data_IF_701129440186
#
_entry.id   IF_701129440186
#
_cell.length_a   1.000
_cell.length_b   1.000
_cell.length_c   1.000
_cell.angle_alpha   90.00
_cell.angle_beta   90.00
_cell.angle_gamma   90.00
#
_symmetry.space_group_name_H-M   'P 1'
#
loop_
_entity.id
_entity.type
_entity.pdbx_description
1 polymer ?
#
# COMPACT_ATOMS: atom_id res chain seq x y z
N UNK A 1 42.75 -12.72 17.85
CA UNK A 1 41.75 -11.18 17.85
C UNK A 1 41.78 -10.94 16.78
N UNK A 2 40.33 -11.31 16.06
CA UNK A 2 39.31 -10.58 14.89
C UNK A 2 38.53 -9.45 15.20
N UNK A 3 39.07 -8.54 14.67
CA UNK A 3 38.59 -6.87 15.39
C UNK A 3 37.29 -6.99 14.96
N UNK A 4 36.03 -6.24 15.52
CA UNK A 4 34.75 -6.13 15.19
C UNK A 4 34.45 -5.51 14.14
N UNK A 5 35.19 -4.77 13.22
CA UNK A 5 35.12 -4.25 11.71
C UNK A 5 34.88 -5.50 10.94
N UNK A 6 35.47 -6.88 11.52
CA UNK A 6 35.80 -7.67 10.07
C UNK A 6 34.01 -8.47 10.20
N UNK A 7 33.37 -8.55 11.18
CA UNK A 7 32.51 -9.16 11.76
C UNK A 7 31.27 -8.20 11.44
N UNK A 8 31.28 -7.26 10.76
CA UNK A 8 30.10 -6.06 10.36
C UNK A 8 30.72 -6.12 8.72
N UNK A 9 31.51 -6.98 7.82
CA UNK A 9 31.31 -7.31 6.39
C UNK A 9 30.71 -8.26 5.84
N UNK A 10 30.12 -9.36 6.47
CA UNK A 10 28.72 -9.81 5.96
C UNK A 10 28.13 -8.54 5.24
N UNK A 11 28.26 -8.25 4.40
CA UNK A 11 28.06 -7.52 3.43
C UNK A 11 26.15 -7.64 2.34
N UNK A 12 25.85 -7.46 3.04
CA UNK A 12 24.32 -7.31 2.15
C UNK A 12 24.83 -6.59 0.75
N UNK A 13 24.46 -6.99 -0.27
CA UNK A 13 25.49 -6.26 -1.56
C UNK A 13 24.64 -5.99 -2.06
N UNK A 14 24.65 -4.45 -2.03
CA UNK A 14 23.74 -3.25 -2.62
C UNK A 14 23.20 -2.63 -0.85
N UNK A 15 23.58 -2.41 0.16
CA UNK A 15 22.46 -2.07 0.97
C UNK A 15 22.56 -1.01 1.06
N UNK A 16 23.29 -0.06 0.30
CA UNK A 16 23.28 1.51 -0.03
C UNK A 16 21.54 2.01 -0.67
N UNK A 17 21.37 0.86 -1.65
CA UNK A 17 20.18 1.14 -2.17
C UNK A 17 18.96 1.12 -1.20
N UNK A 18 19.25 0.48 -0.22
CA UNK A 18 18.17 0.89 1.17
C UNK A 18 17.84 2.05 1.56
N UNK A 19 19.48 2.75 1.83
CA UNK A 19 19.33 3.90 2.34
C UNK A 19 18.77 4.65 1.58
N UNK A 20 19.20 5.25 0.39
CA UNK A 20 18.82 5.96 -0.85
C UNK A 20 17.19 5.91 -0.77
N UNK A 21 16.42 4.82 -0.52
CA UNK A 21 15.17 4.46 -0.57
C UNK A 21 14.51 5.29 0.41
N UNK A 22 14.82 5.19 1.95
CA UNK A 22 14.90 6.02 3.01
C UNK A 22 14.98 7.69 2.57
N UNK A 23 15.66 7.98 1.97
CA UNK A 23 16.20 9.04 1.85
C UNK A 23 14.86 9.52 0.48
N UNK A 24 14.96 9.18 -0.43
CA UNK A 24 13.97 9.44 -1.54
C UNK A 24 12.47 9.31 -0.28
N UNK A 25 12.25 8.59 0.27
CA UNK A 25 11.06 8.95 0.90
C UNK A 25 10.58 10.01 1.71
N UNK A 26 11.84 10.37 2.21
CA UNK A 26 11.58 11.39 2.72
C UNK A 26 11.83 12.76 2.28
N UNK A 27 12.27 13.05 0.75
CA UNK A 27 12.29 13.99 0.08
C UNK A 27 10.87 13.97 -0.78
N UNK A 28 10.09 12.52 -0.88
CA UNK A 28 8.41 12.91 -1.10
C UNK A 28 7.87 13.47 -0.56
N UNK A 29 8.25 12.78 1.37
CA UNK A 29 7.35 13.64 2.42
C UNK A 29 7.09 15.02 2.26
N UNK A 30 8.49 15.67 2.34
CA UNK A 30 8.65 16.88 2.04
C UNK A 30 7.96 17.33 0.91
N UNK A 31 7.86 17.12 0.22
CA UNK A 31 7.43 17.73 -1.20
C UNK A 31 6.18 17.62 -1.53
N UNK A 32 5.05 16.65 -0.78
CA UNK A 32 3.84 16.41 -0.67
C UNK A 32 3.85 17.71 0.64
N UNK A 33 4.31 17.77 1.64
CA UNK A 33 4.17 18.72 2.23
C UNK A 33 3.74 20.49 2.12
N UNK A 34 4.06 20.69 0.59
CA UNK A 34 4.84 22.24 -0.26
C UNK A 34 3.24 22.07 -0.96
N UNK A 35 2.52 20.93 -1.57
CA UNK A 35 1.70 20.81 -2.64
C UNK A 35 0.84 19.91 -2.10
N UNK A 36 0.21 19.92 -1.13
CA UNK A 36 -0.93 19.15 -0.68
C UNK A 36 -2.31 19.28 -1.32
N UNK A 37 -2.92 20.01 -2.02
CA UNK A 37 -4.27 20.31 -2.26
C UNK A 37 -4.15 19.44 -3.85
N UNK A 38 -2.90 19.47 -4.61
CA UNK A 38 -3.33 18.74 -6.25
C UNK A 38 -2.69 17.22 -5.79
N UNK A 39 -1.78 17.15 -4.93
CA UNK A 39 -1.76 15.54 -4.84
C UNK A 39 -2.82 14.50 -4.29
N UNK A 40 -3.70 14.96 -3.62
CA UNK A 40 -4.81 14.46 -2.64
C UNK A 40 -5.82 14.13 -3.81
N UNK A 41 -6.24 15.47 -4.76
CA UNK A 41 -7.51 15.54 -5.33
C UNK A 41 -6.97 13.80 -6.76
N UNK A 42 -5.72 13.96 -6.87
CA UNK A 42 -5.33 12.77 -8.28
C UNK A 42 -5.46 11.80 -7.43
N UNK A 43 -4.73 11.87 -5.91
CA UNK A 43 -4.81 9.92 -5.44
C UNK A 43 -6.18 10.10 -5.18
N UNK A 44 -7.20 10.98 -4.62
CA UNK A 44 -8.80 10.46 -4.75
C UNK A 44 -9.42 10.36 -6.07
N UNK A 45 -9.08 10.45 -7.24
CA UNK A 45 -9.32 10.35 -8.23
C UNK A 45 -9.09 8.98 -9.16
N UNK A 46 -7.83 8.88 -9.05
CA UNK A 46 -7.66 7.27 -8.84
C UNK A 46 -7.38 6.26 -8.00
N UNK A 47 -7.81 6.24 -6.94
CA UNK A 47 -8.42 5.34 -5.75
C UNK A 47 -9.83 5.54 -6.24
N UNK A 48 -10.43 6.13 -6.46
CA UNK A 48 -11.94 5.94 -6.71
C UNK A 48 -12.00 4.97 -7.65
N UNK A 49 -11.58 5.45 -9.36
CA UNK A 49 -11.35 4.59 -10.10
C UNK A 49 -11.18 3.17 -9.83
N UNK A 50 -9.67 3.16 -9.14
CA UNK A 50 -9.07 1.59 -8.91
C UNK A 50 -10.51 0.86 -8.02
N UNK A 51 -11.25 1.40 -7.13
CA UNK A 51 -12.23 0.88 -6.22
C UNK A 51 -13.43 0.48 -6.97
N UNK A 52 -13.50 1.17 -7.90
CA UNK A 52 -15.05 1.05 -9.01
C UNK A 52 -14.31 -0.53 -9.91
N UNK A 53 -13.25 -0.36 -10.79
CA UNK A 53 -12.45 -1.23 -11.32
C UNK A 53 -12.41 -2.35 -10.44
N UNK A 54 -11.91 -2.32 -9.12
CA UNK A 54 -11.86 -3.83 -8.25
C UNK A 54 -13.21 -4.31 -7.97
N UNK A 55 -14.21 -3.68 -7.64
CA UNK A 55 -15.88 -3.73 -7.40
C UNK A 55 -16.64 -4.72 -8.67
N UNK A 56 -16.27 -4.10 -10.19
CA UNK A 56 -16.63 -4.53 -11.30
C UNK A 56 -15.50 -6.24 -11.35
N UNK A 57 -14.71 -6.39 -11.48
CA UNK A 57 -13.80 -7.74 -10.97
C UNK A 57 -14.03 -8.36 -10.49
N UNK A 58 -14.43 -8.34 -8.59
CA UNK A 58 -15.23 -8.95 -8.25
C UNK A 58 -16.27 -9.56 -8.01
N UNK A 59 -16.87 -8.55 -8.37
CA UNK A 59 -18.49 -9.33 -9.18
C UNK A 59 -18.43 -10.05 -10.22
N UNK A 60 -18.00 -9.45 -11.29
CA UNK A 60 -17.79 -10.65 -12.34
C UNK A 60 -17.00 -11.96 -12.05
N UNK A 61 -15.99 -11.93 -11.05
CA UNK A 61 -15.36 -13.08 -10.40
C UNK A 61 -16.16 -14.06 -9.23
N UNK A 62 -16.68 -13.61 -9.12
CA UNK A 62 -17.74 -14.20 -8.31
C UNK A 62 -19.24 -14.59 -8.93
N UNK A 63 -19.80 -13.81 -9.74
CA UNK A 63 -21.07 -14.58 -10.93
C UNK A 63 -19.95 -15.71 -12.12
N UNK A 64 -18.94 -15.48 -12.14
CA UNK A 64 -18.24 -16.25 -13.15
C UNK A 64 -17.62 -17.70 -12.42
N UNK A 65 -17.34 -17.71 -11.18
CA UNK A 65 -16.56 -18.96 -10.58
C UNK A 65 -17.38 -19.12 -9.24
N UNK A 66 -18.78 -19.08 -9.11
CA UNK A 66 -20.14 -19.48 -8.13
C UNK A 66 -20.22 -20.41 -7.89
N UNK A 67 -19.77 -21.58 -9.05
CA UNK A 67 -19.72 -22.93 -9.17
C UNK A 67 -18.87 -23.96 -8.23
N UNK A 68 -17.52 -22.95 -8.78
CA UNK A 68 -16.06 -23.68 -8.32
C UNK A 68 -15.43 -23.32 -7.42
N UNK A 69 -16.08 -21.92 -6.60
CA UNK A 69 -15.52 -20.98 -5.27
C UNK A 69 -16.33 -21.02 -4.17
N UNK A 70 -16.08 -21.81 -3.21
CA UNK A 70 -17.15 -22.00 -1.70
C UNK A 70 -17.34 -20.54 -1.53
N UNK A 71 -16.08 -19.90 -1.81
CA UNK A 71 -16.32 -18.48 -1.18
C UNK A 71 -16.84 -17.22 -1.71
N UNK A 72 -17.75 -17.39 -3.17
CA UNK A 72 -17.84 -16.35 -4.17
C UNK A 72 -18.88 -15.18 -3.33
N UNK A 73 -19.15 -15.33 -2.35
CA UNK A 73 -20.30 -14.43 -1.58
C UNK A 73 -19.66 -13.53 -1.16
N UNK A 74 -17.99 -14.03 -0.65
CA UNK A 74 -17.51 -12.60 -0.07
C UNK A 74 -16.72 -12.47 -1.15
N UNK A 75 -16.83 -12.36 -2.44
CA UNK A 75 -16.30 -11.92 -3.53
C UNK A 75 -17.50 -10.68 -3.91
N UNK A 76 -18.66 -11.46 -3.67
CA UNK A 76 -19.80 -10.80 -4.44
C UNK A 76 -19.94 -9.70 -3.60
N UNK A 77 -19.86 -9.68 -1.89
CA UNK A 77 -20.27 -9.01 -1.16
C UNK A 77 -19.03 -7.87 -1.06
N UNK A 78 -17.29 -8.37 -1.37
CA UNK A 78 -16.52 -6.78 -1.33
C UNK A 78 -16.64 -6.32 -2.93
N UNK A 79 -16.95 -7.02 -3.99
CA UNK A 79 -16.96 -6.03 -5.31
C UNK A 79 -18.24 -4.92 -4.69
N UNK A 80 -19.46 -5.42 -4.26
CA UNK A 80 -20.49 -4.38 -4.12
C UNK A 80 -20.13 -3.47 -2.84
N UNK A 81 -19.58 -3.60 -1.93
CA UNK A 81 -18.98 -2.84 -0.96
C UNK A 81 -17.63 -1.95 -1.84
N UNK A 82 -17.04 -2.30 -2.48
CA UNK A 82 -16.07 -1.42 -3.67
C UNK A 82 -16.84 -0.59 -4.41
N UNK A 83 -17.83 -0.90 -4.99
CA UNK A 83 -18.81 -0.38 -5.90
C UNK A 83 -19.43 0.94 -5.05
N UNK A 84 -19.67 0.62 -3.57
CA UNK A 84 -20.79 1.17 -3.57
C UNK A 84 -19.76 2.50 -2.37
N UNK A 85 -18.26 2.61 -2.36
CA UNK A 85 -17.80 3.27 -1.96
C UNK A 85 -17.08 4.07 -3.21
N UNK A 86 -16.93 3.36 -4.19
CA UNK A 86 -16.20 4.42 -5.49
C UNK A 86 -17.31 5.45 -5.97
N UNK A 87 -18.54 4.83 -5.95
CA UNK A 87 -19.63 5.77 -6.49
C UNK A 87 -19.49 6.99 -5.42
N UNK A 88 -19.36 6.45 -4.37
CA UNK A 88 -19.50 7.39 -3.02
C UNK A 88 -18.44 8.47 -3.07
N UNK A 89 -17.06 8.19 -3.38
CA UNK A 89 -15.61 8.86 -3.65
C UNK A 89 -16.04 9.90 -4.37
N UNK A 90 -16.60 9.38 -5.37
CA UNK A 90 -16.31 10.31 -6.86
C UNK A 90 -17.85 11.35 -6.71
N UNK A 91 -19.05 10.84 -5.89
CA UNK A 91 -19.72 12.39 -5.64
C UNK A 91 -19.35 13.22 -4.57
N UNK A 92 -18.20 12.73 -3.56
CA UNK A 92 -17.69 13.15 -2.21
C UNK A 92 -16.43 12.87 -2.32
N UNK A 93 -15.95 14.17 -3.30
CA UNK A 93 -14.31 14.17 -3.65
C UNK A 93 -13.50 14.77 -2.08
N UNK A 94 -14.29 15.80 -1.39
CA UNK A 94 -13.87 16.04 -0.42
C UNK A 94 -13.37 14.90 1.09
N UNK A 95 -14.49 13.66 0.89
CA UNK A 95 -14.57 12.74 2.05
C UNK A 95 -13.65 12.14 1.85
N UNK A 96 -12.71 11.78 0.54
CA UNK A 96 -11.58 11.27 0.08
C UNK A 96 -10.69 11.65 0.86
N UNK A 97 -10.24 12.72 0.93
CA UNK A 97 -9.00 13.95 1.33
C UNK A 97 -9.06 13.95 2.88
N UNK A 98 -9.91 13.09 3.28
CA UNK A 98 -9.73 12.55 4.94
C UNK A 98 -9.58 11.56 5.00
N UNK A 99 -10.08 10.21 4.35
CA UNK A 99 -10.23 8.98 4.57
C UNK A 99 -9.19 8.31 4.23
N UNK A 100 -8.58 9.14 2.97
CA UNK A 100 -7.10 7.92 2.30
C UNK A 100 -6.09 8.16 3.57
N UNK A 101 -5.34 9.80 3.72
CA UNK A 101 -4.46 9.49 4.89
C UNK A 101 -4.97 8.44 6.03
N UNK A 102 -5.65 8.38 6.70
CA UNK A 102 -6.11 6.94 7.20
C UNK A 102 -5.57 5.60 7.34
N UNK A 103 -6.02 5.69 5.63
CA UNK A 103 -5.71 4.27 4.56
C UNK A 103 -4.39 4.23 4.48
N UNK A 104 -3.44 4.93 3.83
CA UNK A 104 -2.26 5.29 3.91
C UNK A 104 -1.27 5.09 4.89
N UNK A 105 -1.75 5.57 6.27
CA UNK A 105 -0.41 5.36 7.25
C UNK A 105 -1.09 4.04 7.78
N UNK A 106 -2.21 4.06 7.67
CA UNK A 106 -2.32 2.32 8.43
C UNK A 106 -1.81 1.15 7.71
N UNK A 107 -1.93 1.15 6.16
CA UNK A 107 -1.09 0.55 5.04
C UNK A 107 0.96 0.86 5.52
N UNK A 108 0.96 2.26 5.91
CA UNK A 108 2.14 2.53 6.27
C UNK A 108 2.99 1.86 7.48
N UNK A 109 2.00 1.57 8.52
CA UNK A 109 2.58 1.00 9.07
C UNK A 109 2.42 -0.65 9.66
N UNK A 110 1.60 -1.51 8.82
CA UNK A 110 2.07 -2.72 8.33
C UNK A 110 3.38 -2.48 7.13
N UNK A 111 3.69 -1.57 6.92
CA UNK A 111 4.56 -2.04 5.62
C UNK A 111 6.18 -1.41 6.67
N UNK A 112 5.89 -1.31 7.64
CA UNK A 112 6.95 -0.61 8.95
C UNK A 112 6.90 -1.80 10.45
N UNK A 113 6.19 -2.68 9.92
CA UNK A 113 6.06 -3.85 10.68
C UNK A 113 6.63 -5.02 9.71
N UNK A 114 6.53 -4.72 8.51
CA UNK A 114 7.19 -6.38 7.84
C UNK A 114 8.55 -6.14 7.05
N UNK A 115 9.32 -4.44 7.06
CA UNK A 115 10.46 -4.28 7.40
C UNK A 115 11.21 -4.52 8.23
N UNK A 116 10.86 -4.17 9.06
CA UNK A 116 11.41 -4.90 10.68
C UNK A 116 11.15 -6.22 10.18
N UNK A 117 10.53 -7.06 9.85
CA UNK A 117 10.20 -8.54 9.93
C UNK A 117 11.84 -9.24 8.94
N UNK A 118 11.82 -8.12 7.46
CA UNK A 118 12.98 -7.98 6.61
C UNK A 118 14.44 -8.33 7.01
N UNK A 119 14.50 -6.91 7.71
CA UNK A 119 15.22 -6.99 8.41
C UNK A 119 16.28 -7.99 9.46
N UNK A 120 15.15 -8.87 10.33
CA UNK A 120 15.35 -9.90 11.25
C UNK A 120 15.50 -10.79 9.87
N UNK A 121 14.76 -11.08 9.41
CA UNK A 121 15.61 -12.69 8.31
C UNK A 121 16.66 -12.25 7.93
N UNK A 122 16.68 -11.11 7.01
CA UNK A 122 17.87 -10.78 6.61
C UNK A 122 19.46 -11.06 7.74
N UNK A 123 19.37 -10.56 9.28
CA UNK A 123 20.04 -10.82 10.03
C UNK A 123 20.03 -12.34 10.16
N UNK A 124 19.26 -13.33 9.72
CA UNK A 124 19.03 -14.76 10.44
C UNK A 124 19.66 -15.50 9.14
N UNK A 125 20.13 -14.97 7.95
CA UNK A 125 20.69 -15.19 6.94
C UNK A 125 22.46 -14.91 6.63
N UNK A 126 22.71 -13.90 7.00
CA UNK A 126 23.96 -13.55 7.73
C UNK A 126 25.25 -13.60 8.91
#
# INVERSE_FOLDING_TARGET
MKTLFDELQCEVKNWWLSLLLGILYVVVAVSLMFAPLSGYAVLSILFSISMLFSGLLEISFAVSNRKNVSSWGWYLAGGIIDMIFGFYLIAYPLLSMEVIPFIIAFWLMFRGFSSVGYAMDLKRYG
#
